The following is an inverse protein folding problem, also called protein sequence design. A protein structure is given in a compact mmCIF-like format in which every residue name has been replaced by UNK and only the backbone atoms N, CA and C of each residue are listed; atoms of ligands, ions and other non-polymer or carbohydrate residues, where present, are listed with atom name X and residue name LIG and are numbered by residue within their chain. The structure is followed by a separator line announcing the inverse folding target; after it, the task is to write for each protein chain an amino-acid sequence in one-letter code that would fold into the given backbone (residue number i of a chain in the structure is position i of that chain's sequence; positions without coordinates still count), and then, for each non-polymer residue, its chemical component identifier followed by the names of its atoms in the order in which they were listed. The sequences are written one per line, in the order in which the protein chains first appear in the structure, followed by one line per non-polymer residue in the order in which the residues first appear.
data_IF_541843696605
#
_entry.id   IF_541843696605
#
_cell.length_a   1.000
_cell.length_b   1.000
_cell.length_c   1.000
_cell.angle_alpha   90.00
_cell.angle_beta   90.00
_cell.angle_gamma   90.00
#
_symmetry.space_group_name_H-M   'P 1'
#
loop_
_entity.id
_entity.type
_entity.pdbx_description
1 polymer ?
#
# COMPACT_ATOMS: atom_id res chain seq x y z
N UNK A 1 -41.96 1.73 -13.84
CA UNK A 1 -41.59 0.70 -15.20
C UNK A 1 -40.63 2.03 -16.24
N UNK A 2 -40.96 3.20 -16.30
CA UNK A 2 -40.70 4.14 -17.01
C UNK A 2 -39.08 4.74 -16.11
N UNK A 3 -39.17 4.94 -15.05
CA UNK A 3 -38.15 5.56 -14.30
C UNK A 3 -36.99 4.71 -14.01
N UNK A 4 -37.15 3.28 -14.01
CA UNK A 4 -36.18 2.46 -14.15
C UNK A 4 -35.30 2.17 -15.57
N UNK A 5 -36.62 2.25 -16.67
CA UNK A 5 -35.78 1.92 -17.91
C UNK A 5 -34.79 3.47 -18.33
N UNK A 6 -35.14 5.14 -17.13
CA UNK A 6 -34.31 6.34 -17.73
C UNK A 6 -32.76 5.53 -16.82
N UNK A 7 -32.95 4.94 -15.68
CA UNK A 7 -31.67 4.92 -14.75
C UNK A 7 -30.48 4.00 -15.02
N UNK A 8 -30.84 2.82 -15.81
CA UNK A 8 -30.53 1.73 -16.91
C UNK A 8 -29.61 2.69 -17.96
N UNK A 9 -30.49 3.57 -18.82
CA UNK A 9 -29.58 3.97 -19.96
C UNK A 9 -29.17 5.05 -19.84
N UNK A 10 -28.74 5.54 -18.73
CA UNK A 10 -27.50 6.72 -18.03
C UNK A 10 -26.29 5.74 -17.57
N UNK A 11 -26.61 4.71 -17.29
CA UNK A 11 -25.16 3.51 -16.87
C UNK A 11 -25.09 3.08 -17.93
N UNK A 12 -25.31 3.14 -19.52
CA UNK A 12 -24.72 2.69 -20.78
C UNK A 12 -23.94 3.22 -21.40
N UNK A 13 -23.90 5.14 -20.96
CA UNK A 13 -23.36 6.05 -21.16
C UNK A 13 -22.31 5.81 -20.96
N UNK A 14 -21.62 5.80 -19.61
CA UNK A 14 -20.76 5.80 -19.14
C UNK A 14 -19.31 4.73 -19.63
N UNK A 15 -19.62 3.82 -20.27
CA UNK A 15 -18.94 3.00 -20.46
C UNK A 15 -17.94 3.07 -22.29
N UNK A 16 -18.28 3.95 -23.10
CA UNK A 16 -17.43 4.30 -23.89
C UNK A 16 -17.05 5.51 -24.22
N UNK A 17 -15.67 5.67 -23.50
CA UNK A 17 -14.96 6.73 -22.98
C UNK A 17 -13.73 6.56 -23.15
N UNK A 18 -13.20 6.63 -24.22
CA UNK A 18 -11.55 6.51 -24.58
C UNK A 18 -10.17 6.59 -23.82
N UNK A 19 -9.48 5.67 -23.73
CA UNK A 19 -8.67 5.39 -23.19
C UNK A 19 -7.01 5.94 -23.42
N UNK A 20 -7.69 7.79 -23.59
CA UNK A 20 -6.03 8.54 -23.81
C UNK A 20 -6.23 9.93 -23.05
N UNK A 21 -7.09 9.64 -22.25
CA UNK A 21 -7.63 11.24 -21.22
C UNK A 21 -7.46 11.35 -20.35
N UNK A 22 -6.87 9.85 -19.18
CA UNK A 22 -7.10 9.27 -18.26
C UNK A 22 -5.47 10.39 -17.66
N UNK A 23 -4.43 10.07 -18.44
CA UNK A 23 -3.35 10.38 -17.83
C UNK A 23 -3.01 12.17 -17.28
N UNK A 24 -3.96 12.96 -17.98
CA UNK A 24 -4.05 14.31 -17.97
C UNK A 24 -4.97 14.55 -16.61
N UNK A 25 -5.95 14.01 -15.94
CA UNK A 25 -6.74 13.87 -15.00
C UNK A 25 -6.45 13.49 -13.84
N UNK A 26 -5.08 12.58 -13.44
CA UNK A 26 -4.34 11.92 -12.87
C UNK A 26 -3.62 13.07 -11.84
N UNK A 27 -2.98 14.08 -12.92
CA UNK A 27 -2.31 14.88 -12.07
C UNK A 27 -2.88 16.32 -11.84
N UNK A 28 -4.06 16.83 -12.14
CA UNK A 28 -4.75 17.51 -11.64
C UNK A 28 -6.07 17.02 -10.74
N UNK A 29 -6.25 16.04 -10.27
CA UNK A 29 -6.57 15.24 -9.30
C UNK A 29 -5.87 14.91 -7.71
N UNK A 30 -5.01 14.58 -7.80
CA UNK A 30 -3.45 14.24 -7.33
C UNK A 30 -3.38 16.10 -6.46
N UNK A 31 -2.98 16.81 -8.20
CA UNK A 31 -2.77 18.57 -7.50
C UNK A 31 -4.22 18.75 -6.52
N UNK A 32 -4.96 18.38 -6.70
CA UNK A 32 -6.49 19.08 -5.87
C UNK A 32 -6.43 18.40 -4.51
N UNK A 33 -6.32 17.30 -4.44
CA UNK A 33 -5.99 16.60 -3.15
C UNK A 33 -4.93 17.33 -2.10
N UNK A 34 -3.71 17.47 -2.78
CA UNK A 34 -2.75 17.88 -2.48
C UNK A 34 -2.70 19.68 -1.62
N UNK A 35 -3.94 20.69 -2.01
CA UNK A 35 -4.22 22.07 -1.85
C UNK A 35 -5.23 22.18 -0.56
N UNK A 36 -5.42 21.03 0.02
CA UNK A 36 -6.28 21.31 1.41
C UNK A 36 -4.81 22.22 2.11
N UNK A 37 -5.22 23.65 2.66
CA UNK A 37 -4.39 24.32 3.42
C UNK A 37 -3.68 24.11 4.23
N UNK A 38 -3.50 22.70 5.02
CA UNK A 38 -3.29 22.64 6.32
C UNK A 38 -2.22 21.69 5.99
N UNK A 39 -1.75 21.02 4.73
CA UNK A 39 -1.03 20.13 4.81
C UNK A 39 0.48 21.02 4.55
N UNK A 40 1.83 20.90 5.55
CA UNK A 40 2.87 21.56 5.72
C UNK A 40 3.87 20.02 4.97
N UNK A 41 3.98 19.93 3.42
CA UNK A 41 4.86 18.70 3.30
C UNK A 41 6.21 19.73 3.11
N UNK A 42 6.71 19.39 4.41
CA UNK A 42 8.56 19.14 3.68
C UNK A 42 8.97 18.32 3.16
N UNK A 43 9.06 18.93 2.04
CA UNK A 43 10.21 17.76 1.18
C UNK A 43 11.76 17.85 1.61
N UNK A 44 11.85 17.34 2.80
CA UNK A 44 13.83 17.18 2.57
C UNK A 44 14.22 16.21 1.84
N UNK A 45 15.14 16.52 1.05
CA UNK A 45 15.92 15.74 0.19
C UNK A 45 16.89 15.88 0.37
N UNK A 46 17.28 16.29 1.72
CA UNK A 46 18.91 15.66 2.54
C UNK A 46 19.26 14.22 2.96
N UNK A 47 18.39 13.94 3.38
CA UNK A 47 18.71 12.50 3.08
C UNK A 47 19.64 11.95 2.32
N UNK A 48 20.57 12.22 2.23
CA UNK A 48 22.04 11.67 1.01
C UNK A 48 21.87 10.35 0.58
N UNK A 49 20.66 9.37 0.91
CA UNK A 49 21.14 8.03 0.90
C UNK A 49 19.56 7.98 -0.54
N UNK A 50 19.16 8.46 -1.08
CA UNK A 50 18.72 8.20 -2.40
C UNK A 50 16.78 8.02 -2.07
N UNK A 51 16.32 8.82 -0.99
CA UNK A 51 15.17 8.45 -0.23
C UNK A 51 13.96 10.36 -0.36
N UNK A 52 12.80 10.44 -0.49
CA UNK A 52 12.28 11.31 -0.39
C UNK A 52 11.06 11.06 0.84
N UNK A 53 11.62 12.28 1.53
CA UNK A 53 10.69 12.05 2.84
C UNK A 53 9.28 13.22 2.77
N UNK A 54 8.39 12.70 3.11
CA UNK A 54 6.93 13.63 3.27
C UNK A 54 6.67 13.44 5.00
N UNK A 55 6.57 14.83 5.61
CA UNK A 55 5.94 14.82 6.79
C UNK A 55 4.49 15.46 6.80
N UNK A 56 3.59 14.87 7.03
CA UNK A 56 2.32 15.84 7.43
C UNK A 56 1.93 15.43 8.98
N UNK A 57 0.70 16.29 8.99
CA UNK A 57 0.03 15.91 10.81
C UNK A 57 -0.14 15.26 11.29
N UNK A 58 -0.05 14.03 9.78
CA UNK A 58 -0.80 12.56 10.36
C UNK A 58 0.55 11.10 10.62
N UNK A 59 1.83 11.81 9.97
CA UNK A 59 2.77 11.11 9.94
C UNK A 59 3.96 11.36 9.20
N UNK A 60 4.61 10.36 9.13
CA UNK A 60 5.91 10.26 8.01
C UNK A 60 5.93 9.45 7.57
N UNK A 61 5.69 9.94 5.73
CA UNK A 61 5.89 8.59 4.90
C UNK A 61 7.45 9.10 4.39
N UNK A 62 8.59 7.57 3.93
CA UNK A 62 9.73 7.91 2.89
C UNK A 62 9.37 7.14 1.95
N UNK A 63 9.91 7.39 1.13
CA UNK A 63 9.84 6.41 -0.46
C UNK A 63 11.26 6.50 -1.26
N UNK A 64 11.43 5.74 -1.34
CA UNK A 64 12.69 5.28 -2.30
C UNK A 64 12.73 5.97 -3.62
N UNK A 65 13.85 6.93 -4.12
CA UNK A 65 13.58 7.97 -4.69
C UNK A 65 14.25 7.15 -6.17
N UNK A 66 14.47 6.01 -6.41
CA UNK A 66 14.84 5.50 -7.36
C UNK A 66 14.39 3.96 -6.90
N UNK A 67 14.32 3.18 -8.31
CA UNK A 67 14.25 1.43 -8.62
C UNK A 67 14.87 0.61 -8.04
N UNK A 68 15.74 1.05 -7.47
CA UNK A 68 16.97 0.16 -6.65
C UNK A 68 16.91 0.33 -5.23
N UNK A 69 16.05 1.29 -4.83
CA UNK A 69 16.80 1.84 -3.50
C UNK A 69 15.55 1.17 -2.41
N UNK A 70 16.04 1.43 -1.28
CA UNK A 70 15.49 0.95 0.21
C UNK A 70 15.38 2.24 0.89
N UNK A 71 14.12 2.18 1.92
CA UNK A 71 14.03 2.91 3.14
C UNK A 71 13.94 2.12 4.41
N UNK A 72 14.55 2.95 5.00
CA UNK A 72 14.86 2.24 6.44
C UNK A 72 13.04 1.86 7.24
N UNK A 73 13.05 0.88 8.01
CA UNK A 73 11.70 0.48 8.40
C UNK A 73 11.65 1.95 10.12
N UNK A 74 10.50 2.34 10.08
CA UNK A 74 10.10 3.17 10.99
C UNK A 74 10.09 2.35 12.40
N UNK A 75 10.67 3.40 13.57
CA UNK A 75 10.93 2.48 14.47
C UNK A 75 9.98 2.42 15.70
N UNK A 76 9.73 1.14 15.93
CA UNK A 76 8.46 1.48 16.85
C UNK A 76 7.58 0.27 15.96
N UNK A 77 7.69 -0.38 14.73
CA UNK A 77 7.36 -1.11 14.32
C UNK A 77 7.35 -1.89 14.83
N UNK A 78 5.88 -3.47 15.07
CA UNK A 78 5.78 -4.27 15.59
C UNK A 78 6.60 -5.48 14.98
N UNK A 79 7.48 -5.74 15.10
CA UNK A 79 8.15 -6.83 13.94
C UNK A 79 8.25 -7.88 14.33
N UNK A 80 8.41 -7.93 16.15
CA UNK A 80 7.92 -9.04 16.39
C UNK A 80 6.49 -9.74 16.54
N UNK A 81 5.45 -9.23 16.39
CA UNK A 81 4.20 -9.47 16.19
C UNK A 81 3.79 -9.53 14.34
N UNK A 82 3.87 -8.83 13.91
CA UNK A 82 3.97 -9.00 12.19
C UNK A 82 5.24 -8.53 11.54
N UNK A 83 5.83 -9.91 11.65
CA UNK A 83 7.01 -9.31 10.53
C UNK A 83 7.14 -9.19 9.53
N UNK A 84 8.16 -8.43 9.14
CA UNK A 84 8.29 -7.76 7.33
C UNK A 84 8.99 -8.86 6.56
N UNK A 85 9.17 -8.59 5.23
CA UNK A 85 9.52 -9.59 4.20
C UNK A 85 10.67 -8.91 3.90
N UNK A 86 11.47 -8.75 4.30
CA UNK A 86 12.92 -7.86 4.02
C UNK A 86 13.59 -8.28 3.08
N UNK A 87 13.60 -9.39 2.26
CA UNK A 87 14.91 -9.84 1.67
C UNK A 87 15.47 -8.48 0.49
N UNK A 88 14.96 -8.51 0.18
CA UNK A 88 14.79 -7.37 -0.94
C UNK A 88 15.02 -5.46 -0.77
N UNK A 89 14.05 -5.14 -0.83
CA UNK A 89 13.74 -3.55 -0.26
C UNK A 89 12.44 -3.23 0.04
N UNK A 90 12.25 -2.27 0.93
CA UNK A 90 11.19 -1.30 1.25
C UNK A 90 11.19 -0.18 0.59
N UNK A 91 10.25 -0.43 -0.76
CA UNK A 91 10.05 0.84 -1.45
C UNK A 91 9.40 2.26 -0.93
N UNK A 92 8.79 1.63 0.14
CA UNK A 92 8.07 3.05 1.47
C UNK A 92 7.57 2.16 2.04
N UNK A 93 7.70 3.26 3.46
CA UNK A 93 7.54 2.91 4.78
C UNK A 93 6.48 4.06 5.20
N UNK A 94 5.74 3.88 5.93
CA UNK A 94 4.89 5.20 6.60
C UNK A 94 4.51 4.63 7.80
N UNK A 95 5.06 5.81 8.84
CA UNK A 95 4.67 5.76 10.30
C UNK A 95 3.68 6.87 10.97
N UNK A 96 2.05 6.54 11.24
CA UNK A 96 1.34 7.45 11.87
C UNK A 96 1.47 7.44 13.00
N UNK A 97 2.38 7.36 14.20
CA UNK A 97 2.11 7.41 15.08
C UNK A 97 1.21 6.10 15.83
N UNK A 98 0.62 6.65 16.74
CA UNK A 98 -0.63 5.98 16.91
C UNK A 98 -1.54 5.29 16.42
N UNK A 99 -1.24 5.75 15.20
CA UNK A 99 -2.89 5.47 14.30
C UNK A 99 -2.31 4.33 13.49
N UNK A 100 -0.61 3.56 13.00
CA UNK A 100 -0.35 2.42 12.73
C UNK A 100 0.78 2.63 11.75
N UNK A 101 0.98 1.82 11.01
CA UNK A 101 2.25 1.52 9.96
C UNK A 101 1.85 0.84 8.80
N UNK A 102 2.42 1.67 7.68
CA UNK A 102 2.30 1.02 6.59
C UNK A 102 3.71 1.16 5.94
N UNK A 103 3.93 -0.54 5.27
CA UNK A 103 4.80 -1.23 4.84
C UNK A 103 5.02 -1.59 3.19
N UNK A 104 6.06 -1.31 2.45
CA UNK A 104 5.59 -1.38 1.00
C UNK A 104 6.98 -2.01 0.42
N UNK A 105 7.00 -2.99 0.47
CA UNK A 105 8.28 -3.99 0.08
C UNK A 105 8.25 -4.64 -1.78
N UNK A 106 9.38 -4.80 -2.24
CA UNK A 106 9.13 -5.69 -3.34
C UNK A 106 10.37 -6.90 -2.93
N UNK A 107 10.17 -7.94 -3.81
CA UNK A 107 11.38 -8.82 -4.49
C UNK A 107 10.92 -9.84 -5.24
N UNK A 108 12.20 -10.56 -5.29
CA UNK A 108 12.73 -11.44 -6.82
C UNK A 108 12.20 -12.57 -6.27
N UNK A 109 11.59 -12.91 -5.33
CA UNK A 109 11.11 -14.29 -4.72
C UNK A 109 9.81 -14.57 -5.04
N UNK A 110 9.18 -15.29 -5.51
CA UNK A 110 8.17 -15.99 -6.28
C UNK A 110 7.05 -15.68 -5.12
N UNK A 111 5.41 -15.26 -5.52
CA UNK A 111 4.25 -15.25 -4.97
C UNK A 111 4.62 -16.25 -4.07
N UNK A 112 4.46 -17.37 -4.18
CA UNK A 112 4.51 -18.62 -3.24
C UNK A 112 5.27 -18.40 -2.39
N UNK A 113 6.35 -18.24 -2.10
CA UNK A 113 6.86 -18.07 -1.10
C UNK A 113 6.74 -17.06 0.11
N UNK A 114 6.61 -15.58 -0.70
CA UNK A 114 6.14 -14.89 0.12
C UNK A 114 4.84 -14.41 0.75
N UNK A 115 3.51 -15.58 0.03
CA UNK A 115 2.35 -15.88 0.54
C UNK A 115 2.86 -17.13 1.49
N UNK A 116 3.53 -18.06 1.70
CA UNK A 116 3.92 -18.84 2.65
C UNK A 116 4.59 -18.15 4.30
N UNK A 117 5.54 -17.37 3.52
CA UNK A 117 6.04 -16.61 5.06
C UNK A 117 4.86 -15.65 5.65
N UNK A 118 4.12 -15.13 4.94
CA UNK A 118 2.84 -14.83 5.77
C UNK A 118 1.91 -15.24 6.42
N UNK A 119 1.46 -16.43 5.79
CA UNK A 119 0.78 -17.67 6.51
C UNK A 119 1.27 -18.48 7.38
N UNK A 120 2.92 -18.34 7.66
CA UNK A 120 3.64 -18.95 8.53
C UNK A 120 3.51 -17.61 9.57
N UNK A 121 3.81 -16.71 9.52
CA UNK A 121 4.02 -15.79 10.63
C UNK A 121 2.56 -15.04 11.37
N UNK A 122 1.50 -15.46 10.53
CA UNK A 122 0.01 -15.10 11.12
C UNK A 122 -0.36 -15.63 11.85
N UNK A 123 0.10 -17.44 11.86
CA UNK A 123 -0.34 -18.46 12.56
C UNK A 123 -1.17 -17.58 14.02
N UNK A 124 -2.14 -18.32 14.31
CA UNK A 124 -2.94 -17.67 15.63
C UNK A 124 -3.84 -16.35 15.41
N UNK A 125 -3.62 -15.83 14.49
CA UNK A 125 -4.38 -14.36 14.01
C UNK A 125 -6.12 -15.05 13.83
N UNK A 126 -6.60 -14.15 14.69
CA UNK A 126 -7.92 -13.67 14.48
C UNK A 126 -8.22 -13.58 13.38
N UNK A 127 -8.02 -14.40 11.98
CA UNK A 127 -8.65 -13.80 10.56
C UNK A 127 -10.01 -13.16 9.84
N UNK A 128 -10.07 -12.33 9.51
CA UNK A 128 -11.68 -11.65 9.38
C UNK A 128 -11.74 -11.94 7.96
N UNK A 129 -10.42 -11.80 6.81
CA UNK A 129 -10.77 -11.98 5.16
C UNK A 129 -9.61 -12.78 5.02
N UNK A 130 -9.60 -13.85 4.17
CA UNK A 130 -8.52 -14.36 3.61
C UNK A 130 -8.72 -14.53 2.02
N UNK A 131 -8.49 -14.21 0.60
CA UNK A 131 -8.68 -14.20 -0.30
C UNK A 131 -7.22 -14.95 -1.00
N UNK A 132 -7.28 -15.66 -1.94
CA UNK A 132 -6.01 -16.15 -2.65
C UNK A 132 -6.66 -16.33 -4.30
N UNK A 133 -6.12 -15.10 -5.12
CA UNK A 133 -6.66 -15.00 -6.84
C UNK A 133 -5.69 -14.81 -7.34
N UNK A 134 -5.78 -15.19 -9.10
CA UNK A 134 -4.32 -15.30 -9.57
C UNK A 134 -3.88 -14.02 -9.49
N UNK A 135 -2.56 -13.90 -9.29
CA UNK A 135 -1.78 -12.87 -9.38
C UNK A 135 -2.02 -11.89 -8.08
N UNK A 136 -3.09 -12.23 -6.93
CA UNK A 136 -3.08 -11.37 -5.56
C UNK A 136 -3.29 -12.24 -4.71
N UNK A 137 -3.08 -12.57 -3.31
CA UNK A 137 -3.30 -12.35 -1.95
C UNK A 137 -3.83 -11.85 -0.74
N UNK A 138 -4.52 -11.78 -0.15
CA UNK A 138 -4.69 -10.83 0.73
C UNK A 138 -5.24 -11.37 2.06
N UNK A 139 -4.72 -11.30 3.24
CA UNK A 139 -5.31 -11.17 4.42
C UNK A 139 -5.13 -10.51 5.33
N UNK A 140 -6.30 -10.40 6.17
CA UNK A 140 -6.53 -9.34 7.40
C UNK A 140 -7.21 -10.02 8.43
N UNK A 141 -7.15 -9.59 9.61
CA UNK A 141 -7.47 -9.87 10.68
C UNK A 141 -6.86 -9.15 11.95
N UNK A 142 -7.30 -9.75 13.38
CA UNK A 142 -6.45 -9.05 14.53
C UNK A 142 -5.01 -10.16 15.10
N UNK A 143 -3.85 -9.93 15.30
CA UNK A 143 -3.05 -10.93 16.17
C UNK A 143 -2.59 -9.65 17.25
N UNK A 144 -2.33 -10.74 18.49
CA UNK A 144 -2.00 -10.15 19.83
C UNK A 144 -2.32 -8.85 19.49
N UNK A 145 -4.01 -8.35 19.91
CA UNK A 145 -3.69 -6.39 19.89
C UNK A 145 -3.51 -5.55 18.75
N UNK A 146 -3.18 -6.32 17.43
CA UNK A 146 -2.97 -5.90 16.31
C UNK A 146 -3.74 -5.87 14.91
N UNK A 147 -4.34 -5.02 14.78
CA UNK A 147 -5.18 -4.98 13.56
C UNK A 147 -4.36 -5.48 12.07
N UNK A 148 -4.24 -5.98 11.19
CA UNK A 148 -3.18 -5.97 10.28
C UNK A 148 -4.26 -6.26 8.78
N UNK A 149 -3.70 -5.58 7.64
CA UNK A 149 -3.96 -6.17 6.42
C UNK A 149 -2.48 -6.14 5.62
N UNK A 150 -2.01 -7.49 5.30
CA UNK A 150 -1.41 -7.97 4.20
C UNK A 150 -1.90 -8.23 2.98
N UNK A 151 -1.01 -7.75 2.21
CA UNK A 151 -1.83 -8.06 0.61
C UNK A 151 -0.49 -8.24 0.14
N UNK A 152 -0.14 -9.36 -0.77
CA UNK A 152 0.94 -9.51 -2.27
C UNK A 152 0.29 -9.51 -3.61
N UNK A 153 0.91 -9.01 -3.93
CA UNK A 153 0.32 -8.86 -5.67
C UNK A 153 1.72 -9.42 -6.92
N UNK A 154 1.66 -10.25 -7.39
CA UNK A 154 2.48 -10.17 -8.80
C UNK A 154 1.85 -9.14 -9.46
N UNK A 155 3.10 -7.77 -9.20
CA UNK A 155 2.91 -7.41 -10.11
C UNK A 155 3.77 -7.17 -11.62
N UNK A 156 3.01 -8.22 -12.16
CA UNK A 156 4.19 -8.44 -13.74
C UNK A 156 4.24 -7.99 -15.01
N UNK A 157 4.33 -6.60 -14.62
CA UNK A 157 5.01 -5.65 -15.16
C UNK A 157 6.40 -5.72 -15.58
N UNK A 158 7.18 -4.76 -16.56
CA UNK A 158 8.77 -5.07 -17.04
C UNK A 158 9.70 -5.15 -15.84
N UNK A 159 9.32 -5.48 -14.80
CA UNK A 159 10.54 -5.73 -13.53
C UNK A 159 9.67 -6.66 -12.93
N UNK A 160 10.52 -7.66 -13.04
CA UNK A 160 10.06 -9.40 -12.37
C UNK A 160 10.12 -9.17 -10.58
N UNK A 161 9.13 -8.29 -9.52
CA UNK A 161 9.37 -8.55 -8.60
C UNK A 161 7.70 -8.53 -7.71
N UNK A 162 6.89 -9.52 -7.37
CA UNK A 162 6.48 -9.28 -6.34
C UNK A 162 6.76 -8.21 -5.62
N UNK A 163 5.54 -7.75 -4.89
CA UNK A 163 4.87 -6.35 -3.92
C UNK A 163 4.38 -7.14 -3.01
N UNK A 164 5.07 -6.41 -1.92
CA UNK A 164 3.77 -6.26 -1.08
C UNK A 164 3.66 -5.34 -0.30
N UNK A 165 2.51 -5.60 0.75
CA UNK A 165 1.64 -4.41 1.35
C UNK A 165 1.65 -4.59 2.91
N UNK A 166 2.01 -4.26 3.76
CA UNK A 166 1.75 -4.40 5.27
C UNK A 166 0.72 -3.11 5.52
N UNK A 167 -0.41 -3.28 6.18
CA UNK A 167 -0.87 -2.03 7.32
C UNK A 167 -1.04 -2.66 8.37
N UNK A 168 -0.60 -2.42 10.05
CA UNK A 168 -0.61 -2.63 11.17
C UNK A 168 -1.03 -1.25 11.56
N UNK A 169 -2.34 -1.71 12.31
CA UNK A 169 -2.62 -0.43 13.40
C UNK A 169 -3.39 -1.49 14.48
N UNK A 170 -3.35 -0.72 15.83
CA UNK A 170 -3.75 -0.83 17.18
C UNK A 170 -5.24 -1.58 16.84
N UNK A 171 -5.69 -2.67 17.68
CA UNK A 171 -6.52 -2.77 18.10
C UNK A 171 -7.29 -2.52 18.80
N UNK A 172 -8.82 -1.71 18.99
CA UNK A 172 -9.36 -1.39 19.60
C UNK A 172 -9.83 -1.85 20.84
#
# INVERSE_FOLDING_TARGET
MKRFLLLLLVLIVLLAGCGKAVEKLADKAVGSMLSSEDVKVEIDSSSGDGSTVITTDEGKIEVASDSGGSVAVPKGYPEDIIPIYSKDKIVMAADYGENGFTIVGQTKDDMATVVKYYEDALVGAESTLVQNFDGMYMSMGVLEGMNYNVQVTDDSGDDEYISFNLIVVPAE
#
